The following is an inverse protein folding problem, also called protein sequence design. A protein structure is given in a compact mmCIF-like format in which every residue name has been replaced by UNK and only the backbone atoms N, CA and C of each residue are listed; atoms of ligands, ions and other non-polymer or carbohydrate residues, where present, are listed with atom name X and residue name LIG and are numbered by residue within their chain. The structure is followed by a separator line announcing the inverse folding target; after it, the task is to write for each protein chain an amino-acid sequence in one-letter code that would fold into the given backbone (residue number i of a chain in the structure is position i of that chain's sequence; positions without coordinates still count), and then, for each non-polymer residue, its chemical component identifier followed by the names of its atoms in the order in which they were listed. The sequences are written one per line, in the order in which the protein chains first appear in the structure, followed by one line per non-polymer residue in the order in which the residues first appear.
data_IF_940771030654
#
_entry.id   IF_940771030654
#
_cell.length_a   1.000
_cell.length_b   1.000
_cell.length_c   1.000
_cell.angle_alpha   90.00
_cell.angle_beta   90.00
_cell.angle_gamma   90.00
#
_symmetry.space_group_name_H-M   'P 1'
#
loop_
_entity.id
_entity.type
_entity.pdbx_description
1 polymer ?
#
# COMPACT_ATOMS: atom_id res chain seq x y z
N UNK A 1 6.87 3.47 -2.35
CA UNK A 1 7.04 4.77 -2.05
C UNK A 1 5.32 4.95 -2.34
N UNK A 2 4.30 5.15 -0.75
CA UNK A 2 2.91 5.46 -1.35
C UNK A 2 2.41 6.07 -0.10
N UNK A 3 2.57 7.83 -0.47
CA UNK A 3 2.88 9.04 0.31
C UNK A 3 2.43 10.15 -0.47
N UNK A 4 1.40 10.93 -0.41
CA UNK A 4 1.04 12.18 -1.37
C UNK A 4 1.03 13.48 0.05
N UNK A 5 1.99 14.33 -1.00
CA UNK A 5 2.22 15.59 -0.29
C UNK A 5 1.27 16.54 -0.97
N UNK A 6 -0.23 17.32 0.26
CA UNK A 6 -0.87 18.19 -0.42
C UNK A 6 -0.79 19.21 0.47
N UNK A 7 -1.36 20.28 -0.63
CA UNK A 7 -1.39 21.78 0.47
C UNK A 7 -2.96 22.06 0.65
N UNK A 8 -3.56 22.14 1.30
CA UNK A 8 -4.94 22.74 1.87
C UNK A 8 -5.41 24.26 2.18
N UNK A 9 -6.41 24.60 1.35
CA UNK A 9 -6.75 25.91 2.57
C UNK A 9 -7.66 25.78 3.81
N UNK A 10 -7.50 26.69 4.61
CA UNK A 10 -8.36 26.12 5.70
C UNK A 10 -9.37 25.64 5.70
N UNK A 11 -10.46 24.60 6.13
CA UNK A 11 -11.70 24.17 6.10
C UNK A 11 -11.91 23.35 4.67
N UNK A 12 -10.43 23.32 3.68
CA UNK A 12 -10.55 22.71 2.54
C UNK A 12 -10.27 20.95 2.95
N UNK A 13 -10.68 20.26 1.77
CA UNK A 13 -10.63 18.67 2.08
C UNK A 13 -10.21 18.34 0.70
N UNK A 14 -9.77 16.82 0.51
CA UNK A 14 -9.67 15.91 -0.51
C UNK A 14 -9.61 14.76 -0.44
N UNK A 15 -9.92 14.34 -1.64
CA UNK A 15 -9.84 12.28 -1.57
C UNK A 15 -8.24 12.22 -2.45
N UNK A 16 -7.84 11.45 -1.79
CA UNK A 16 -6.63 10.70 -2.19
C UNK A 16 -6.79 9.13 -2.50
N UNK A 17 -6.73 8.62 -3.48
CA UNK A 17 -6.60 7.22 -3.80
C UNK A 17 -5.29 6.89 -4.10
N UNK A 18 -5.03 5.83 -3.77
CA UNK A 18 -3.57 4.96 -3.88
C UNK A 18 -4.05 3.61 -4.47
N UNK A 19 -3.22 3.18 -5.11
CA UNK A 19 -3.11 2.35 -5.87
C UNK A 19 -1.82 1.48 -5.70
N UNK A 20 -2.64 0.05 -4.48
CA UNK A 20 -1.58 -0.77 -3.59
C UNK A 20 -1.62 -1.72 -4.87
N UNK A 21 -0.55 -2.32 -5.56
CA UNK A 21 -0.04 -3.26 -6.14
C UNK A 21 0.52 -4.62 -5.47
N UNK A 22 0.03 -5.84 -5.77
CA UNK A 22 0.28 -7.11 -4.81
C UNK A 22 1.69 -7.43 -4.89
N UNK A 23 2.41 -6.79 -6.05
CA UNK A 23 4.20 -6.84 -5.99
C UNK A 23 4.81 -6.43 -4.95
N UNK A 24 3.78 -5.30 -4.81
CA UNK A 24 4.68 -4.32 -3.29
C UNK A 24 4.39 -4.86 -2.26
N UNK A 25 3.44 -6.09 -1.99
CA UNK A 25 3.28 -6.74 -0.36
C UNK A 25 4.41 -7.66 -0.34
N UNK A 26 5.27 -8.18 -1.56
CA UNK A 26 5.89 -9.14 -1.44
C UNK A 26 7.37 -9.00 -0.80
N UNK A 27 7.73 -10.43 -0.38
CA UNK A 27 8.33 -10.18 0.76
C UNK A 27 10.10 -11.41 0.21
N UNK A 28 10.86 -11.32 0.83
CA UNK A 28 11.70 -12.70 0.61
C UNK A 28 11.60 -13.87 1.77
N UNK A 29 10.99 -15.17 1.13
CA UNK A 29 10.82 -16.25 2.09
C UNK A 29 12.41 -16.98 2.18
N UNK A 30 12.18 -17.93 3.38
CA UNK A 30 12.82 -18.89 3.42
C UNK A 30 14.21 -19.52 2.60
N UNK A 31 13.95 -19.45 1.10
CA UNK A 31 14.50 -19.98 0.09
C UNK A 31 14.94 -18.97 -0.94
N UNK A 32 15.13 -17.71 -0.32
CA UNK A 32 15.17 -15.83 -0.77
C UNK A 32 15.02 -15.98 -1.65
N UNK A 33 13.46 -16.54 -2.05
CA UNK A 33 12.20 -15.82 -3.50
C UNK A 33 11.72 -14.67 -2.87
N UNK A 34 11.45 -14.25 -4.15
CA UNK A 34 10.82 -12.67 -3.75
C UNK A 34 9.28 -13.16 -3.73
N UNK A 35 7.96 -13.25 -2.90
CA UNK A 35 7.21 -13.37 -3.01
C UNK A 35 5.99 -12.99 -2.77
N UNK A 36 4.74 -13.33 -2.81
CA UNK A 36 2.99 -12.85 -2.50
C UNK A 36 2.92 -14.21 -1.58
N UNK A 37 2.35 -14.02 -0.08
CA UNK A 37 1.62 -15.14 -0.30
C UNK A 37 0.43 -15.09 0.23
N UNK A 38 -0.71 -15.93 0.01
CA UNK A 38 -1.82 -15.53 0.22
C UNK A 38 -2.16 -15.43 1.96
N UNK A 39 -2.40 -14.26 2.68
CA UNK A 39 -3.04 -14.12 4.20
C UNK A 39 -3.70 -12.74 4.27
N UNK A 40 -3.68 -12.30 5.27
CA UNK A 40 -4.59 -11.38 5.55
C UNK A 40 -3.43 -9.82 6.16
N UNK A 41 -3.64 -9.02 5.09
CA UNK A 41 -2.59 -7.61 5.19
C UNK A 41 -3.26 -6.39 6.36
N UNK A 42 -3.06 -5.77 6.93
CA UNK A 42 -3.32 -4.58 7.22
C UNK A 42 -2.75 -3.61 6.54
N UNK A 43 -3.50 -2.92 6.34
CA UNK A 43 -3.20 -1.61 5.77
C UNK A 43 -3.58 -0.08 6.75
N UNK A 44 -2.35 0.49 6.93
CA UNK A 44 -2.63 1.16 8.07
C UNK A 44 -1.73 2.83 7.36
N UNK A 45 -3.00 4.13 7.51
CA UNK A 45 -2.86 5.14 6.90
C UNK A 45 -2.88 6.10 8.30
N UNK A 46 -2.09 7.31 7.68
CA UNK A 46 -1.60 8.15 8.84
C UNK A 46 -0.54 9.30 7.98
N UNK A 47 -0.48 10.70 9.00
CA UNK A 47 0.75 11.62 8.74
C UNK A 47 2.07 10.97 9.52
N UNK A 48 2.30 9.86 10.06
CA UNK A 48 3.48 9.16 10.72
C UNK A 48 3.13 7.94 11.00
N UNK A 49 4.23 7.21 11.25
CA UNK A 49 4.42 5.86 11.68
C UNK A 49 3.67 5.80 12.74
N UNK A 50 3.56 6.27 13.70
CA UNK A 50 3.36 6.48 14.68
C UNK A 50 2.15 6.64 15.06
N UNK A 51 1.63 8.12 14.25
CA UNK A 51 -0.01 8.16 14.11
C UNK A 51 -0.58 7.54 12.97
N UNK A 52 -1.27 7.08 13.15
CA UNK A 52 -2.21 5.99 12.16
C UNK A 52 -3.50 5.63 12.55
N UNK A 53 -4.28 6.69 12.15
CA UNK A 53 -5.86 6.77 12.83
C UNK A 53 -6.83 6.03 11.92
N UNK A 54 -6.45 5.79 10.39
CA UNK A 54 -6.90 4.80 9.92
C UNK A 54 -6.42 3.31 9.63
N UNK A 55 -7.35 2.54 10.28
CA UNK A 55 -7.01 1.02 10.04
C UNK A 55 -7.70 0.19 9.06
N UNK A 56 -7.55 -0.84 8.33
CA UNK A 56 -8.19 -1.77 7.68
C UNK A 56 -7.57 -2.80 7.16
N UNK A 57 -8.41 -3.97 7.24
CA UNK A 57 -7.79 -5.20 6.85
C UNK A 57 -7.77 -6.16 5.11
N UNK A 58 -7.29 -6.60 4.38
CA UNK A 58 -7.37 -6.80 3.67
C UNK A 58 -6.80 -8.37 3.10
N UNK A 59 -7.80 -8.94 2.83
CA UNK A 59 -6.71 -10.04 2.35
C UNK A 59 -6.73 -10.83 1.25
N UNK A 60 -5.56 -11.41 0.70
CA UNK A 60 -5.12 -11.76 -0.46
C UNK A 60 -5.50 -13.02 -0.43
N UNK A 61 -5.73 -13.51 -1.38
CA UNK A 61 -6.28 -14.88 -2.14
C UNK A 61 -5.40 -15.86 -2.97
N UNK A 62 -5.47 -16.98 -3.38
CA UNK A 62 -4.93 -17.97 -4.66
C UNK A 62 -3.71 -18.30 -3.45
N UNK A 63 -2.70 -18.42 -4.90
CA UNK A 63 -1.42 -19.54 -4.51
C UNK A 63 -0.41 -18.91 -4.28
N UNK A 64 0.47 -19.05 -3.98
CA UNK A 64 1.72 -18.32 -3.55
C UNK A 64 1.82 -17.69 -4.97
N UNK A 65 2.68 -16.62 -5.31
CA UNK A 65 3.34 -16.21 -6.57
C UNK A 65 4.92 -15.29 -6.32
N UNK A 66 5.62 -16.36 -6.98
CA UNK A 66 6.96 -15.70 -6.85
C UNK A 66 6.81 -14.46 -8.55
N UNK A 67 7.63 -13.35 -7.19
CA UNK A 67 7.47 -12.20 -8.58
C UNK A 67 8.63 -12.28 -9.19
N UNK A 68 9.36 -12.94 -9.26
CA UNK A 68 11.06 -12.40 -9.97
C UNK A 68 11.18 -11.39 -10.13
N UNK A 69 11.25 -10.27 -11.48
CA UNK A 69 11.80 -9.05 -11.53
C UNK A 69 10.74 -7.97 -11.66
N UNK A 70 9.53 -8.49 -11.63
CA UNK A 70 8.83 -8.02 -11.93
C UNK A 70 7.97 -6.62 -10.34
N UNK A 71 9.40 -6.33 -9.59
CA UNK A 71 9.49 -5.50 -8.18
C UNK A 71 9.02 -4.26 -8.73
N UNK A 72 7.44 -3.94 -8.22
CA UNK A 72 7.36 -2.74 -7.66
C UNK A 72 7.50 -2.14 -6.31
N UNK A 73 7.64 -1.15 -6.71
CA UNK A 73 8.35 -0.11 -5.66
C UNK A 73 7.58 1.20 -4.97
N UNK A 74 6.43 1.40 -6.02
CA UNK A 74 5.91 2.34 -6.09
C UNK A 74 4.75 2.83 -6.23
N UNK A 75 3.58 2.74 -5.03
CA UNK A 75 2.47 2.84 -4.83
C UNK A 75 1.82 4.13 -5.23
N UNK A 76 1.60 4.71 -6.35
CA UNK A 76 0.63 5.41 -7.33
C UNK A 76 -0.35 6.30 -6.27
N UNK A 77 -0.38 7.48 -6.67
CA UNK A 77 -1.85 8.52 -5.81
C UNK A 77 -2.31 9.58 -6.82
N UNK A 78 -3.38 9.88 -6.47
CA UNK A 78 -4.09 10.15 -7.33
C UNK A 78 -4.97 11.17 -6.03
N UNK A 79 -5.36 12.42 -6.59
CA UNK A 79 -5.69 13.44 -6.18
C UNK A 79 -7.25 14.16 -6.75
N UNK A 80 -8.66 13.81 -5.98
CA UNK A 80 -10.07 13.97 -6.39
C UNK A 80 -10.34 15.40 -5.56
N UNK A 81 -11.17 15.64 -5.95
CA UNK A 81 -12.18 16.22 -5.35
C UNK A 81 -12.86 15.70 -3.86
N UNK A 82 -13.05 16.25 -2.76
CA UNK A 82 -13.59 15.81 -1.60
C UNK A 82 -15.07 14.85 -1.95
#
# INVERSE_FOLDING_TARGET
RGFQRLTLQPGESKRVTFHLHLHQTAYYDRAMRFVVEPGTLQVMMGNSSVNLPLTDEVTVGGDLVEVGNEKRFVCGSEVGAA
#
